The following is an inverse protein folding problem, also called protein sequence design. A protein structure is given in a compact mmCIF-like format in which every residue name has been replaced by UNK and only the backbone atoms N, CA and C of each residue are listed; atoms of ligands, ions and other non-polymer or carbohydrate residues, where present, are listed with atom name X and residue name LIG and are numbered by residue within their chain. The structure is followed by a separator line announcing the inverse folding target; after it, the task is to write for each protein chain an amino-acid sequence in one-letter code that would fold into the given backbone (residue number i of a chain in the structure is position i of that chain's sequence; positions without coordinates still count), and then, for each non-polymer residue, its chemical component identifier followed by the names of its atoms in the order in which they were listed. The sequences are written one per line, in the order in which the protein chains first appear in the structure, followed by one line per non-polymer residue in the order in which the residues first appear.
data_IF_020432075238
#
_entry.id   IF_020432075238
#
_cell.length_a   1.000
_cell.length_b   1.000
_cell.length_c   1.000
_cell.angle_alpha   90.00
_cell.angle_beta   90.00
_cell.angle_gamma   90.00
#
_symmetry.space_group_name_H-M   'P 1'
#
loop_
_entity.id
_entity.type
_entity.pdbx_description
1 polymer ?
#
# COMPACT_ATOMS: atom_id res chain seq x y z
N UNK A 1 -5.10 -3.05 15.72
CA UNK A 1 -4.01 -2.21 15.09
C UNK A 1 -4.44 -1.86 13.99
N UNK A 2 -5.26 -2.24 13.10
CA UNK A 2 -5.54 -1.97 11.40
C UNK A 2 -7.07 -1.58 11.73
N UNK A 3 -7.56 -1.66 12.97
CA UNK A 3 -9.15 -1.52 12.52
C UNK A 3 -9.53 0.23 13.22
N UNK A 4 -8.64 1.08 12.98
CA UNK A 4 -8.44 2.58 13.24
C UNK A 4 -7.82 2.99 11.93
N UNK A 5 -6.95 2.71 11.24
CA UNK A 5 -6.39 3.41 10.44
C UNK A 5 -7.47 3.64 8.90
N UNK A 6 -7.16 5.35 9.03
CA UNK A 6 -7.67 5.94 7.88
C UNK A 6 -6.97 7.04 7.33
N UNK A 7 -6.59 6.35 5.85
CA UNK A 7 -5.79 7.50 5.19
C UNK A 7 -5.91 7.00 3.73
N UNK A 8 -5.91 7.99 2.86
CA UNK A 8 -6.46 7.55 1.56
C UNK A 8 -4.85 6.74 0.35
N UNK A 9 -4.16 6.34 1.21
CA UNK A 9 -2.74 5.80 0.66
C UNK A 9 -2.63 5.14 1.55
N UNK A 10 -3.41 3.94 2.29
CA UNK A 10 -3.25 3.15 3.36
C UNK A 10 -4.50 1.95 3.08
N UNK A 11 -3.93 0.93 3.23
CA UNK A 11 -5.03 -0.52 2.56
C UNK A 11 -6.07 -0.37 3.73
N UNK A 12 -7.50 -0.37 2.95
CA UNK A 12 -8.44 -0.36 4.55
C UNK A 12 -8.62 -1.70 4.43
N UNK A 13 -8.90 -1.76 5.67
CA UNK A 13 -9.02 -3.04 6.47
C UNK A 13 -10.82 -3.38 6.97
N UNK A 14 -11.36 -4.29 6.01
CA UNK A 14 -12.36 -4.49 6.50
C UNK A 14 -12.83 -5.37 7.32
N UNK A 15 -12.29 -6.32 7.75
CA UNK A 15 -12.75 -7.48 8.77
C UNK A 15 -11.42 -8.71 8.45
N UNK A 16 -11.53 -9.55 9.56
CA UNK A 16 -11.14 -11.14 9.73
C UNK A 16 -11.36 -12.09 9.78
N UNK A 17 -11.75 -13.07 9.28
CA UNK A 17 -11.83 -14.55 10.13
C UNK A 17 -11.35 -15.31 11.09
N UNK A 18 -11.65 -15.52 12.19
CA UNK A 18 -10.77 -16.20 12.87
C UNK A 18 -10.87 -17.29 13.47
N UNK A 19 -12.09 -18.37 12.52
CA UNK A 19 -12.51 -19.70 12.69
C UNK A 19 -11.22 -20.57 12.19
N UNK A 20 -10.63 -21.50 12.43
CA UNK A 20 -9.69 -22.44 11.67
C UNK A 20 -11.35 -23.66 11.00
N UNK A 21 -10.57 -23.60 9.98
CA UNK A 21 -9.46 -23.56 8.68
C UNK A 21 -9.16 -22.33 8.21
N UNK A 22 -9.79 -21.35 8.50
CA UNK A 22 -10.26 -20.07 7.25
C UNK A 22 -9.72 -19.27 8.25
N UNK A 23 -8.55 -19.08 9.01
CA UNK A 23 -7.96 -17.83 9.25
C UNK A 23 -7.58 -16.81 8.05
N UNK A 24 -8.05 -15.59 8.13
CA UNK A 24 -7.78 -14.78 7.03
C UNK A 24 -7.96 -13.04 7.36
N UNK A 25 -7.48 -12.46 6.63
CA UNK A 25 -7.72 -10.38 6.75
C UNK A 25 -8.87 -10.67 5.70
N UNK A 26 -9.49 -9.23 5.94
CA UNK A 26 -9.91 -8.89 4.33
C UNK A 26 -10.13 -7.75 4.64
N UNK A 27 -9.38 -7.36 3.25
CA UNK A 27 -9.26 -5.71 2.96
C UNK A 27 -9.57 -5.54 1.66
N UNK A 28 -10.02 -4.15 1.24
CA UNK A 28 -9.97 -3.71 -0.02
C UNK A 28 -9.25 -4.49 -0.90
N UNK A 29 -9.60 -4.82 -1.87
CA UNK A 29 -9.44 -5.02 -3.10
C UNK A 29 -8.58 -4.14 -3.94
N UNK A 30 -7.10 -4.68 -4.18
CA UNK A 30 -5.96 -3.59 -5.61
C UNK A 30 -6.39 -4.48 -6.49
N UNK A 31 -5.90 -3.69 -7.58
CA UNK A 31 -5.29 -4.38 -8.80
C UNK A 31 -3.90 -5.17 -9.13
N UNK A 32 -3.02 -4.37 -8.75
CA UNK A 32 -1.56 -4.73 -8.75
C UNK A 32 -0.85 -4.11 -7.56
N UNK A 33 0.50 -4.76 -7.36
CA UNK A 33 1.74 -4.16 -6.73
C UNK A 33 2.48 -2.78 -7.72
N UNK A 34 2.75 -2.11 -7.14
CA UNK A 34 3.64 -0.79 -7.81
C UNK A 34 4.78 -2.05 -8.71
N UNK A 35 5.75 -3.05 -8.03
CA UNK A 35 6.10 -3.92 -8.56
C UNK A 35 5.68 -4.16 -9.69
N UNK A 36 4.54 -5.03 -9.71
CA UNK A 36 4.51 -5.47 -11.17
C UNK A 36 3.76 -3.77 -12.34
N UNK A 37 3.30 -2.79 -11.57
CA UNK A 37 3.41 -2.11 -12.63
C UNK A 37 4.51 -1.53 -13.37
N UNK A 38 5.40 -1.25 -12.36
CA UNK A 38 6.89 -1.30 -12.88
C UNK A 38 7.77 -1.82 -13.65
N UNK A 39 7.08 -3.45 -14.00
CA UNK A 39 8.14 -4.42 -14.36
C UNK A 39 7.28 -5.21 -15.07
N UNK A 40 6.18 -5.28 -15.34
CA UNK A 40 5.18 -5.98 -15.92
C UNK A 40 4.52 -5.23 -17.59
N UNK A 41 5.20 -4.03 -17.47
CA UNK A 41 4.73 -3.25 -19.00
C UNK A 41 6.16 -3.30 -19.26
N UNK A 42 5.95 -3.59 -21.02
CA UNK A 42 7.50 -3.96 -22.00
C UNK A 42 7.33 -2.82 -22.72
N UNK A 43 6.12 -1.98 -22.56
CA UNK A 43 5.50 -0.81 -23.03
C UNK A 43 6.92 0.49 -22.84
N UNK A 44 7.08 1.52 -24.56
CA UNK A 44 8.13 2.36 -23.47
C UNK A 44 7.07 3.63 -22.86
N UNK A 45 7.88 3.97 -22.24
CA UNK A 45 7.12 5.17 -21.14
C UNK A 45 8.18 5.88 -21.34
N UNK A 46 7.64 7.48 -22.02
CA UNK A 46 8.86 8.46 -22.21
C UNK A 46 8.67 8.79 -20.67
N UNK A 47 9.95 9.47 -21.09
CA UNK A 47 10.63 10.06 -19.64
C UNK A 47 9.84 11.15 -18.96
N UNK A 48 9.33 11.81 -19.28
CA UNK A 48 8.24 13.24 -19.27
C UNK A 48 7.58 11.95 -18.26
N UNK A 49 6.30 11.10 -19.02
CA UNK A 49 5.44 10.40 -17.92
C UNK A 49 5.99 9.41 -16.93
N UNK A 50 7.05 8.78 -16.81
CA UNK A 50 7.90 8.26 -15.94
C UNK A 50 8.21 8.90 -14.84
N UNK A 51 9.06 10.15 -14.65
CA UNK A 51 9.23 11.69 -13.64
C UNK A 51 7.43 11.72 -12.90
N UNK A 52 6.76 12.08 -13.53
CA UNK A 52 5.43 12.31 -13.20
C UNK A 52 4.73 11.40 -12.53
N UNK A 53 4.90 10.36 -12.67
CA UNK A 53 4.12 9.14 -12.44
C UNK A 53 5.30 8.64 -10.69
N UNK A 54 6.32 8.43 -11.07
CA UNK A 54 7.65 8.70 -9.86
C UNK A 54 7.18 9.64 -9.10
N UNK A 55 6.96 11.25 -9.50
CA UNK A 55 6.21 11.82 -8.32
C UNK A 55 5.47 12.10 -7.67
N UNK A 56 4.12 11.44 -8.63
CA UNK A 56 3.07 10.90 -7.44
C UNK A 56 3.31 9.76 -6.88
N UNK A 57 3.85 8.76 -7.02
CA UNK A 57 4.25 7.74 -6.57
C UNK A 57 4.77 7.66 -5.02
N UNK A 58 5.58 8.61 -5.37
CA UNK A 58 6.91 8.85 -4.32
C UNK A 58 5.64 9.49 -3.04
N UNK A 59 5.11 11.01 -3.76
CA UNK A 59 4.12 11.60 -3.16
C UNK A 59 3.05 11.10 -2.23
N UNK A 60 2.30 10.16 -2.65
CA UNK A 60 1.49 8.81 -2.05
C UNK A 60 2.06 8.16 -1.03
N UNK A 61 3.24 7.34 -1.09
CA UNK A 61 3.61 6.42 -0.07
C UNK A 61 4.18 7.32 0.88
N UNK A 62 5.15 8.41 0.79
CA UNK A 62 5.08 9.42 1.67
C UNK A 62 4.35 9.57 2.34
N UNK A 63 3.11 10.24 2.15
CA UNK A 63 2.24 10.93 2.93
C UNK A 63 1.23 9.57 3.96
N UNK A 64 0.74 8.50 2.96
CA UNK A 64 1.15 6.80 3.78
C UNK A 64 2.17 6.61 5.00
N UNK A 65 3.20 6.93 4.85
CA UNK A 65 4.39 6.66 5.65
C UNK A 65 3.93 7.77 7.30
N UNK A 66 4.11 9.03 6.54
CA UNK A 66 3.94 10.48 7.58
C UNK A 66 2.81 10.08 8.42
N UNK A 67 1.37 9.28 7.77
CA UNK A 67 0.40 9.04 8.36
C UNK A 67 0.72 7.81 9.66
N UNK A 68 1.21 7.03 9.28
CA UNK A 68 2.17 5.96 10.50
C UNK A 68 2.52 5.83 11.37
N UNK A 69 3.74 6.98 10.99
CA UNK A 69 4.34 7.55 11.93
C UNK A 69 3.77 9.05 12.97
N UNK A 70 2.91 8.87 12.52
CA UNK A 70 2.46 10.28 13.18
C UNK A 70 0.98 9.64 14.21
N UNK A 71 0.94 8.07 14.26
CA UNK A 71 0.22 7.46 15.14
C UNK A 71 0.84 7.83 16.70
N UNK A 72 0.01 7.47 17.63
CA UNK A 72 0.32 7.19 18.92
C UNK A 72 -0.43 5.81 19.42
N UNK A 73 0.58 4.59 19.46
CA UNK A 73 2.40 4.19 19.24
C UNK A 73 2.21 4.60 17.55
N UNK A 74 3.64 5.33 17.33
CA UNK A 74 3.56 5.14 16.11
C UNK A 74 3.94 3.64 15.39
N UNK A 75 3.62 3.83 14.47
CA UNK A 75 3.46 2.40 13.35
C UNK A 75 4.71 2.77 12.82
N UNK A 76 5.70 1.52 13.15
CA UNK A 76 7.08 1.54 11.94
C UNK A 76 6.66 0.34 10.88
N UNK A 77 6.43 0.59 9.51
CA UNK A 77 6.46 -0.49 8.48
C UNK A 77 7.38 -1.35 8.27
N UNK A 78 8.83 -1.62 9.12
CA UNK A 78 9.44 -2.69 8.78
C UNK A 78 9.77 -2.74 7.74
N UNK A 79 9.03 -2.91 6.46
CA UNK A 79 9.51 -3.79 5.50
C UNK A 79 9.02 -2.89 4.02
N UNK A 80 8.80 -1.84 4.27
CA UNK A 80 8.90 -0.92 2.97
C UNK A 80 9.45 -1.25 1.42
N UNK A 81 8.88 -1.92 0.65
CA UNK A 81 9.13 -2.33 -0.69
C UNK A 81 8.30 -1.77 -1.82
N UNK A 82 8.38 -2.30 -2.94
CA UNK A 82 7.34 -2.00 -4.63
C UNK A 82 6.15 -2.47 -4.28
N UNK A 83 6.82 -4.17 -3.70
CA UNK A 83 5.34 -5.48 -3.29
C UNK A 83 4.23 -5.00 -2.38
N UNK A 84 5.37 -4.08 -1.27
CA UNK A 84 3.99 -3.66 -0.46
C UNK A 84 3.35 -2.32 -0.74
N UNK A 85 3.67 -1.96 -1.70
CA UNK A 85 2.73 -0.73 -2.15
C UNK A 85 1.83 -0.72 -3.25
N UNK A 86 0.60 -1.20 -2.80
CA UNK A 86 -0.85 -1.44 -3.92
C UNK A 86 -1.32 -0.41 -4.60
N UNK A 87 -2.02 -0.60 -6.11
CA UNK A 87 -2.19 0.27 -6.97
C UNK A 87 -4.15 -0.50 -6.86
N UNK A 88 -5.07 0.39 -6.37
CA UNK A 88 -6.49 0.07 -6.95
C UNK A 88 -6.79 0.34 -8.13
N UNK A 89 -7.96 0.03 -8.44
CA UNK A 89 -8.17 0.23 -10.05
C UNK A 89 -8.52 1.11 -10.72
N UNK A 90 -8.57 2.50 -9.46
CA UNK A 90 -8.03 3.74 -9.71
C UNK A 90 -6.64 4.61 -10.65
N UNK A 91 -5.86 3.59 -10.16
CA UNK A 91 -3.86 3.78 -10.01
C UNK A 91 -3.91 4.38 -8.45
N UNK A 92 -4.89 4.32 -7.48
CA UNK A 92 -4.24 5.01 -6.30
C UNK A 92 -3.41 4.24 -5.62
N UNK A 93 -2.80 4.98 -4.89
CA UNK A 93 -1.63 4.06 -4.18
C UNK A 93 -2.00 3.76 -2.44
N UNK A 94 -1.62 2.29 -2.29
CA UNK A 94 -2.42 1.81 -0.76
C UNK A 94 -1.24 1.11 -0.36
N UNK A 95 -0.74 1.67 0.47
CA UNK A 95 0.31 1.17 1.77
C UNK A 95 -0.58 -0.31 2.59
N UNK A 96 0.16 -1.25 2.49
CA UNK A 96 -0.40 -2.67 2.55
C UNK A 96 1.24 -3.10 3.93
N UNK A 97 0.99 -4.29 4.20
CA UNK A 97 1.83 -4.88 4.98
C UNK A 97 3.03 -4.64 5.99
N UNK A 98 2.27 -3.30 6.77
CA UNK A 98 3.14 -2.47 8.01
C UNK A 98 2.81 -3.92 9.18
N UNK A 99 3.53 -3.45 10.12
CA UNK A 99 3.40 -3.81 11.65
C UNK A 99 3.32 -5.14 11.93
N UNK A 100 3.70 -6.31 10.90
CA UNK A 100 2.93 -7.43 11.65
C UNK A 100 4.46 -8.14 11.94
N UNK A 101 5.55 -7.69 11.92
CA UNK A 101 6.85 -8.37 12.62
C UNK A 101 6.45 -7.67 14.23
N UNK A 102 6.54 -8.54 15.06
CA UNK A 102 6.68 -8.21 16.68
C UNK A 102 8.14 -8.19 16.71
#
# INVERSE_FOLDING_TARGET
MYSKLDHPHVVEFIGACMEAPNLCFVMELCSMSLYDQLHGTNDPISIPTLVKMAVTFITNVASAMQYLHSLSPAIVHRDLKSQNVLLDASGTVKLCDFGLVW
#
